data_IF_959457923952
#
_entry.id   IF_959457923952
#
_cell.length_a   1.000
_cell.length_b   1.000
_cell.length_c   1.000
_cell.angle_alpha   90.00
_cell.angle_beta   90.00
_cell.angle_gamma   90.00
#
_symmetry.space_group_name_H-M   'P 1'
#
loop_
_entity.id
_entity.type
_entity.pdbx_description
1 polymer ?
#
# COMPACT_ATOMS: atom_id res chain seq x y z
N UNK A 1 -28.14 -10.59 -8.65
CA UNK A 1 -29.11 -9.74 -8.17
C UNK A 1 -28.30 -8.30 -7.63
N UNK A 2 -27.44 -7.79 -7.50
CA UNK A 2 -27.46 -6.88 -7.32
C UNK A 2 -27.12 -5.48 -8.89
N UNK A 3 -27.34 -6.50 -9.91
CA UNK A 3 -27.16 -5.69 -10.87
C UNK A 3 -28.59 -5.08 -11.43
N UNK A 4 -29.49 -5.04 -10.83
CA UNK A 4 -30.76 -3.82 -10.70
C UNK A 4 -31.34 -3.48 -9.52
N UNK A 5 -29.93 -2.95 -9.13
CA UNK A 5 -30.10 -1.99 -7.69
C UNK A 5 -29.18 -0.55 -8.59
N UNK A 6 -30.24 -0.17 -8.86
CA UNK A 6 -29.70 1.20 -9.65
C UNK A 6 -29.65 2.20 -8.74
N UNK A 7 -30.12 2.04 -7.51
CA UNK A 7 -30.03 3.20 -6.58
C UNK A 7 -29.06 3.16 -5.08
N UNK A 8 -27.72 1.60 -5.48
CA UNK A 8 -27.02 1.15 -4.49
C UNK A 8 -26.14 2.04 -4.30
N UNK A 9 -25.68 2.87 -3.64
CA UNK A 9 -24.01 4.04 -3.53
C UNK A 9 -23.32 3.48 -2.86
N UNK A 10 -23.51 2.28 -1.64
CA UNK A 10 -22.60 1.64 -0.96
C UNK A 10 -22.87 -0.06 -0.66
N UNK A 11 -22.02 -0.72 -1.00
CA UNK A 11 -22.10 -2.35 -0.46
C UNK A 11 -21.03 -2.58 0.11
N UNK A 12 -21.20 -3.61 1.53
CA UNK A 12 -20.34 -3.94 1.88
C UNK A 12 -20.39 -5.65 1.91
N UNK A 13 -19.48 -6.66 1.90
CA UNK A 13 -19.65 -8.00 2.03
C UNK A 13 -18.45 -8.38 2.80
N UNK A 14 -18.69 -8.64 4.26
CA UNK A 14 -17.99 -9.35 5.00
C UNK A 14 -18.50 -10.22 5.43
N UNK A 15 -16.86 -11.21 6.30
CA UNK A 15 -17.30 -12.32 7.05
C UNK A 15 -18.06 -13.49 6.06
N UNK A 16 -17.99 -13.62 4.44
CA UNK A 16 -18.22 -14.50 3.83
C UNK A 16 -17.18 -15.75 3.78
N UNK A 17 -17.51 -16.72 4.20
CA UNK A 17 -16.14 -18.27 4.18
C UNK A 17 -16.22 -18.43 3.12
N UNK A 18 -17.64 -18.57 2.17
CA UNK A 18 -17.79 -19.60 0.77
C UNK A 18 -17.03 -18.81 -0.54
N UNK A 19 -17.43 -17.09 -0.47
CA UNK A 19 -17.00 -16.34 -1.71
C UNK A 19 -15.62 -16.41 -1.95
N UNK A 20 -15.13 -16.88 -3.32
CA UNK A 20 -13.99 -17.01 -3.81
C UNK A 20 -13.37 -15.90 -4.76
N UNK A 21 -14.76 -14.96 -5.27
CA UNK A 21 -14.04 -14.16 -6.38
C UNK A 21 -15.10 -12.92 -6.24
N UNK A 22 -14.63 -11.44 -6.41
CA UNK A 22 -16.00 -10.17 -6.38
C UNK A 22 -15.90 -10.12 -7.60
N UNK A 23 -16.59 -10.29 -8.23
CA UNK A 23 -16.89 -9.38 -9.52
C UNK A 23 -17.90 -7.82 -9.70
N UNK A 24 -17.26 -6.99 -10.40
CA UNK A 24 -18.35 -5.94 -10.38
C UNK A 24 -17.70 -5.47 -12.08
N UNK A 25 -18.78 -6.49 -13.29
CA UNK A 25 -18.69 -6.48 -14.62
C UNK A 25 -20.03 -5.85 -15.08
N UNK A 26 -20.90 -5.05 -14.76
CA UNK A 26 -21.72 -4.30 -15.18
C UNK A 26 -22.22 -2.93 -14.31
N UNK A 27 -22.53 -1.74 -15.05
CA UNK A 27 -22.02 -0.90 -14.29
C UNK A 27 -23.14 -0.40 -13.33
N UNK A 28 -22.81 -0.14 -11.96
CA UNK A 28 -23.90 -0.02 -10.97
C UNK A 28 -23.64 1.49 -10.95
N UNK A 29 -24.51 2.16 -11.69
CA UNK A 29 -24.46 4.15 -12.10
C UNK A 29 -23.91 4.86 -10.80
N UNK A 30 -24.17 4.26 -9.25
CA UNK A 30 -24.61 4.69 -8.29
C UNK A 30 -24.00 4.28 -7.02
N UNK A 31 -23.22 3.19 -7.34
CA UNK A 31 -22.22 2.60 -6.27
C UNK A 31 -20.65 3.35 -6.46
N UNK A 32 -20.53 3.75 -5.02
CA UNK A 32 -19.54 4.72 -4.75
C UNK A 32 -18.92 4.05 -3.76
N UNK A 33 -19.19 3.59 -3.33
CA UNK A 33 -18.05 2.65 -1.80
C UNK A 33 -18.48 0.88 -1.93
N UNK A 34 -17.29 0.22 -2.32
CA UNK A 34 -17.34 -1.06 -1.73
C UNK A 34 -16.50 -1.38 -0.76
N UNK A 35 -16.50 -2.48 0.28
CA UNK A 35 -15.91 -2.61 1.74
C UNK A 35 -15.98 -4.27 1.38
N UNK A 36 -14.96 -4.91 1.34
CA UNK A 36 -14.51 -6.15 1.16
C UNK A 36 -14.31 -6.73 2.86
N UNK A 37 -14.56 -7.45 3.68
CA UNK A 37 -14.00 -7.50 4.28
C UNK A 37 -13.92 -9.43 4.04
N UNK A 38 -13.04 -10.04 3.88
CA UNK A 38 -12.57 -11.37 3.89
C UNK A 38 -11.57 -12.47 3.60
N UNK A 39 -11.04 -13.27 4.23
CA UNK A 39 -10.20 -13.44 4.78
C UNK A 39 -9.62 -14.51 4.21
N UNK A 40 -10.10 -15.59 4.19
CA UNK A 40 -9.59 -17.33 4.08
C UNK A 40 -9.72 -17.80 2.08
N UNK A 41 -10.48 -17.38 1.55
CA UNK A 41 -11.37 -17.67 0.41
C UNK A 41 -10.98 -16.97 -1.15
N UNK A 42 -10.92 -15.93 -1.18
CA UNK A 42 -10.69 -14.51 -2.10
C UNK A 42 -9.48 -14.50 -2.89
N UNK A 43 -9.77 -14.87 -3.93
CA UNK A 43 -8.92 -15.09 -4.63
C UNK A 43 -8.72 -13.49 -5.74
N UNK A 44 -9.56 -12.56 -5.91
CA UNK A 44 -9.08 -11.93 -7.00
C UNK A 44 -10.32 -10.98 -6.38
N UNK A 45 -10.11 -9.43 -6.93
CA UNK A 45 -11.54 -8.46 -7.18
C UNK A 45 -11.31 -7.78 -8.42
N UNK A 46 -12.43 -7.92 -9.25
CA UNK A 46 -12.36 -7.31 -10.63
C UNK A 46 -13.73 -6.62 -10.68
N UNK A 47 -12.98 -5.48 -11.00
CA UNK A 47 -13.78 -3.91 -11.02
C UNK A 47 -13.43 -3.25 -12.37
N UNK A 48 -14.77 -3.04 -13.12
CA UNK A 48 -14.80 -2.66 -14.38
C UNK A 48 -15.72 -1.68 -14.22
N UNK A 49 -16.48 -1.37 -13.84
CA UNK A 49 -17.34 0.43 -13.94
C UNK A 49 -17.77 0.39 -12.38
N UNK A 50 -17.34 1.41 -11.74
CA UNK A 50 -18.10 1.10 -9.88
C UNK A 50 -17.31 0.33 -9.44
N UNK A 51 -16.84 0.73 -7.80
CA UNK A 51 -16.77 2.19 -7.24
C UNK A 51 -16.07 3.03 -7.09
N UNK A 52 -16.18 4.09 -6.83
CA UNK A 52 -14.86 5.49 -6.59
C UNK A 52 -13.99 4.42 -5.45
N UNK A 53 -14.49 4.46 -4.43
CA UNK A 53 -13.68 4.00 -3.18
C UNK A 53 -13.60 2.26 -3.20
N UNK A 54 -12.62 1.88 -2.63
CA UNK A 54 -12.19 0.10 -2.20
C UNK A 54 -11.76 0.11 -1.37
N UNK A 55 -12.88 -0.43 -0.28
CA UNK A 55 -11.83 -0.74 1.21
C UNK A 55 -11.69 -2.43 0.82
N UNK A 56 -10.67 -2.92 1.54
CA UNK A 56 -9.94 -3.99 1.63
C UNK A 56 -9.78 -4.58 2.71
N UNK A 57 -10.15 -5.96 3.55
CA UNK A 57 -9.24 -6.55 4.39
C UNK A 57 -9.59 -7.53 4.43
N UNK A 58 -8.00 -8.71 3.95
CA UNK A 58 -8.25 -10.20 3.70
C UNK A 58 -6.50 -10.84 3.61
N UNK A 59 -6.60 -11.51 2.71
CA UNK A 59 -4.75 -12.11 2.66
C UNK A 59 -4.62 -11.02 0.88
N UNK A 60 -3.66 -11.31 0.88
CA UNK A 60 -3.18 -10.34 -0.62
C UNK A 60 -3.26 -11.24 -1.73
N UNK A 61 -4.24 -10.81 -2.92
CA UNK A 61 -4.75 -10.95 -3.60
C UNK A 61 -4.63 -9.82 -4.92
N UNK A 62 -4.62 -10.23 -6.30
CA UNK A 62 -4.48 -9.14 -7.20
C UNK A 62 -6.22 -8.25 -7.11
N UNK A 63 -6.09 -7.08 -7.72
CA UNK A 63 -7.03 -6.00 -7.76
C UNK A 63 -7.11 -5.81 -8.91
N UNK A 64 -7.85 -6.53 -9.86
CA UNK A 64 -7.96 -6.32 -11.53
C UNK A 64 -9.15 -5.41 -11.76
N UNK A 65 -8.63 -3.66 -12.45
CA UNK A 65 -9.20 -3.37 -12.75
C UNK A 65 -9.16 -2.77 -14.26
N UNK A 66 -10.33 -2.84 -14.96
CA UNK A 66 -10.37 -2.32 -16.10
C UNK A 66 -10.06 -0.83 -16.06
N UNK A 67 -9.74 -0.71 -17.73
CA UNK A 67 -9.54 1.15 -17.78
C UNK A 67 -10.68 2.13 -17.82
N UNK A 68 -11.97 1.59 -17.70
CA UNK A 68 -13.11 2.10 -17.23
C UNK A 68 -13.60 2.31 -15.57
N UNK A 69 -12.69 1.70 -14.80
CA UNK A 69 -12.60 1.93 -13.35
C UNK A 69 -12.65 3.40 -13.07
N UNK A 70 -13.61 3.16 -12.29
CA UNK A 70 -13.89 4.74 -11.43
C UNK A 70 -13.05 5.12 -10.35
N UNK A 71 -12.37 4.16 -9.64
CA UNK A 71 -11.76 3.51 -8.47
C UNK A 71 -10.48 5.33 -8.43
N UNK A 72 -10.84 6.17 -7.27
CA UNK A 72 -9.77 6.89 -7.37
C UNK A 72 -9.50 6.68 -5.79
N UNK A 73 -9.87 5.87 -4.90
CA UNK A 73 -9.25 5.67 -3.68
C UNK A 73 -9.38 4.17 -3.11
N UNK A 74 -8.35 3.37 -2.65
CA UNK A 74 -8.18 2.14 -2.37
C UNK A 74 -7.52 2.18 -1.40
N UNK A 75 -8.28 1.52 -0.11
CA UNK A 75 -7.33 1.44 1.06
C UNK A 75 -7.86 -0.48 1.44
N UNK A 76 -6.30 -0.47 1.43
CA UNK A 76 -5.75 -2.35 1.89
C UNK A 76 -5.40 -2.57 3.19
N UNK A 77 -6.07 -3.81 4.16
CA UNK A 77 -5.73 -3.72 4.73
C UNK A 77 -5.43 -5.37 4.78
N UNK A 78 -3.83 -5.68 4.75
CA UNK A 78 -3.31 -7.54 4.73
C UNK A 78 -3.31 -7.78 5.81
N UNK A 79 -3.32 -8.98 6.36
CA UNK A 79 -3.64 -9.69 7.36
C UNK A 79 -2.97 -10.97 7.65
N UNK A 80 -2.53 -11.35 6.25
CA UNK A 80 -1.29 -11.99 6.61
C UNK A 80 0.22 -11.51 5.93
N UNK A 81 1.47 -12.37 6.43
CA UNK A 81 2.61 -11.42 7.07
C UNK A 81 2.88 -11.40 5.17
N UNK A 82 3.33 -10.22 5.26
CA UNK A 82 3.59 -9.79 3.17
C UNK A 82 3.89 -8.30 3.43
N UNK A 83 4.89 -8.66 2.54
CA UNK A 83 5.46 -7.27 2.15
C UNK A 83 4.61 -6.32 1.13
N UNK A 84 4.48 -5.02 1.51
CA UNK A 84 3.71 -3.55 1.41
C UNK A 84 4.67 -3.54 -0.25
N UNK A 85 5.72 -3.57 -0.06
CA UNK A 85 6.55 -3.49 -1.81
C UNK A 85 6.27 -4.65 -2.24
N UNK A 86 6.00 -5.56 -1.90
CA UNK A 86 5.25 -7.18 -2.99
C UNK A 86 3.87 -6.74 -3.53
N UNK A 87 3.14 -6.33 -2.20
CA UNK A 87 1.97 -6.19 -3.09
C UNK A 87 1.47 -5.17 -3.95
N UNK A 88 2.50 -3.98 -3.63
CA UNK A 88 2.42 -2.38 -4.51
C UNK A 88 2.49 -2.91 -6.13
N UNK A 89 3.76 -4.19 -5.95
CA UNK A 89 4.50 -4.53 -7.56
C UNK A 89 3.40 -5.92 -8.21
N UNK A 90 2.94 -6.49 -7.50
CA UNK A 90 1.95 -7.04 -8.01
C UNK A 90 0.54 -7.70 -8.23
N UNK A 91 0.22 -6.92 -6.41
CA UNK A 91 -1.04 -6.60 -6.48
C UNK A 91 -1.75 -5.63 -6.89
N UNK A 92 -1.28 -4.45 -7.14
CA UNK A 92 -2.02 -3.67 -7.46
C UNK A 92 -2.00 -3.04 -8.71
N UNK A 93 -3.32 -2.14 -9.07
CA UNK A 93 -3.41 -1.94 -10.42
C UNK A 93 -2.66 -0.33 -10.83
N UNK A 94 -1.38 -0.53 -11.17
CA UNK A 94 -0.65 0.77 -11.01
C UNK A 94 -0.68 1.47 -11.99
N UNK A 95 -1.36 0.64 -13.27
CA UNK A 95 -1.74 1.57 -14.55
C UNK A 95 -3.27 2.36 -14.59
N UNK A 96 -3.47 2.14 -13.58
CA UNK A 96 -5.06 3.00 -12.98
C UNK A 96 -5.14 4.60 -13.23
N UNK A 97 -5.68 5.14 -14.18
CA UNK A 97 -5.54 6.83 -14.77
C UNK A 97 -6.06 7.50 -13.57
N UNK A 98 -7.24 6.88 -12.79
CA UNK A 98 -8.14 8.07 -11.84
C UNK A 98 -7.55 7.36 -10.06
N UNK A 99 -6.40 6.39 -9.68
CA UNK A 99 -6.29 6.69 -8.34
C UNK A 99 -5.28 7.32 -7.97
N UNK A 100 -6.17 7.97 -7.36
CA UNK A 100 -5.00 9.07 -6.43
C UNK A 100 -4.76 8.85 -5.13
N UNK A 101 -5.18 7.74 -4.43
CA UNK A 101 -5.27 8.05 -2.80
C UNK A 101 -4.84 6.20 -2.66
N UNK A 102 -3.25 5.69 -2.01
CA UNK A 102 -3.64 4.24 -1.44
C UNK A 102 -3.39 4.29 -0.37
N UNK A 103 -3.99 3.71 1.28
CA UNK A 103 -3.74 3.66 2.04
C UNK A 103 -3.55 1.91 2.22
N UNK A 104 -2.07 1.06 2.55
CA UNK A 104 -2.23 -0.02 2.95
C UNK A 104 -1.48 0.06 4.43
N UNK A 105 -2.34 -0.91 4.93
CA UNK A 105 -1.64 -1.61 6.58
C UNK A 105 -1.16 -3.20 6.00
N UNK A 106 0.60 -3.22 6.66
CA UNK A 106 0.83 -4.50 5.79
C UNK A 106 1.62 -4.74 7.73
N UNK A 107 1.62 -6.08 7.54
CA UNK A 107 2.30 -7.19 8.27
C UNK A 107 4.06 -7.48 7.69
N UNK A 108 4.92 -7.18 8.23
CA UNK A 108 6.50 -7.03 8.01
C UNK A 108 7.46 -8.01 8.76
N UNK A 109 7.52 -9.24 8.26
CA UNK A 109 8.76 -10.07 8.78
C UNK A 109 9.64 -10.18 8.18
N UNK A 110 9.50 -9.87 7.22
CA UNK A 110 11.23 -10.46 5.83
C UNK A 110 11.01 -9.36 5.09
N UNK A 111 12.90 -9.06 4.94
CA UNK A 111 12.49 -7.91 3.71
C UNK A 111 12.40 -8.75 2.53
N UNK A 112 11.52 -7.80 1.39
CA UNK A 112 11.40 -8.44 -0.02
C UNK A 112 12.56 -7.85 -0.44
N UNK A 113 12.86 -8.66 -1.93
CA UNK A 113 13.61 -7.54 -3.07
C UNK A 113 13.14 -6.46 -3.21
N UNK A 114 13.48 -5.42 -3.18
CA UNK A 114 12.87 -3.88 -3.90
C UNK A 114 12.27 -4.31 -5.84
N UNK A 115 11.43 -4.53 -5.88
CA UNK A 115 11.03 -5.07 -7.20
C UNK A 115 11.56 -3.82 -8.73
N UNK A 116 12.15 -4.95 -8.90
CA UNK A 116 13.19 -4.21 -10.28
C UNK A 116 12.07 -3.73 -11.35
N UNK A 117 10.67 -3.77 -11.70
CA UNK A 117 9.77 -3.37 -12.30
C UNK A 117 10.02 -1.70 -12.51
N UNK A 118 9.40 -1.22 -13.59
CA UNK A 118 9.32 -0.26 -14.31
C UNK A 118 7.93 0.33 -13.81
N UNK A 119 7.02 0.02 -13.27
CA UNK A 119 5.77 0.21 -12.80
C UNK A 119 5.90 1.81 -12.44
N UNK A 120 4.77 2.27 -12.80
CA UNK A 120 4.54 3.50 -12.14
C UNK A 120 3.15 4.10 -11.88
N UNK A 121 2.81 4.79 -10.40
CA UNK A 121 1.46 4.86 -9.89
C UNK A 121 1.50 6.48 -11.22
N UNK A 122 0.92 6.72 -12.21
CA UNK A 122 1.22 7.63 -12.85
C UNK A 122 0.05 9.21 -12.00
N UNK A 123 -0.43 8.53 -11.41
CA UNK A 123 -1.41 9.35 -11.06
C UNK A 123 -1.79 9.54 -9.59
N UNK A 124 -1.19 8.78 -8.56
CA UNK A 124 -0.95 8.83 -7.13
C UNK A 124 -0.54 10.15 -6.60
N UNK A 125 -1.53 10.39 -5.83
CA UNK A 125 -1.11 11.68 -5.03
C UNK A 125 -1.07 11.53 -3.69
N UNK A 126 -1.36 10.79 -3.02
CA UNK A 126 -1.84 10.59 -1.59
C UNK A 126 -1.40 8.87 -1.16
N UNK A 127 -0.26 8.70 -0.39
CA UNK A 127 0.19 7.13 0.10
C UNK A 127 0.10 7.54 1.30
N UNK A 128 -0.70 6.62 1.94
CA UNK A 128 -0.56 6.19 3.39
C UNK A 128 -0.06 4.54 3.69
N UNK A 129 1.22 4.43 4.08
CA UNK A 129 1.51 3.35 4.60
C UNK A 129 1.90 3.00 5.73
N UNK A 130 0.87 1.99 6.60
CA UNK A 130 1.26 1.24 7.87
C UNK A 130 1.82 0.01 7.81
N UNK A 131 3.24 0.12 8.41
CA UNK A 131 4.24 -1.17 8.35
C UNK A 131 3.72 -1.42 9.66
N UNK A 132 3.66 -2.60 10.51
CA UNK A 132 3.69 -3.77 11.39
C UNK A 132 4.78 -4.43 11.29
N UNK A 133 5.74 -4.13 11.90
CA UNK A 133 7.31 -4.68 11.57
C UNK A 133 7.15 -5.97 12.32
N UNK A 134 6.64 -6.63 12.34
CA UNK A 134 7.42 -8.06 13.49
C UNK A 134 8.66 -8.36 13.38
N UNK A 135 9.52 -8.21 14.89
CA UNK A 135 10.82 -8.88 14.73
C UNK A 135 10.94 -9.43 16.49
N UNK A 136 11.29 -10.76 16.27
CA UNK A 136 11.34 -11.80 17.56
C UNK A 136 12.65 -11.58 18.10
N UNK A 137 13.80 -11.44 17.24
CA UNK A 137 15.04 -11.18 17.94
C UNK A 137 16.17 -10.39 17.10
N UNK A 138 15.92 -10.38 15.75
CA UNK A 138 16.55 -9.56 14.82
C UNK A 138 15.42 -8.85 13.94
N UNK A 139 15.42 -7.51 13.43
CA UNK A 139 14.53 -7.20 12.44
C UNK A 139 15.10 -7.36 11.37
N UNK A 140 14.16 -7.88 9.97
CA UNK A 140 14.67 -8.14 9.01
C UNK A 140 14.71 -7.49 7.82
N UNK A 141 13.23 -6.37 8.46
CA UNK A 141 12.91 -5.46 7.21
C UNK A 141 13.95 -4.43 7.42
N UNK A 142 13.92 -3.48 6.15
CA UNK A 142 15.16 -2.31 5.79
C UNK A 142 14.05 -1.67 5.18
N UNK A 143 13.91 -0.47 6.49
CA UNK A 143 13.14 0.48 6.41
C UNK A 143 13.32 1.52 4.59
N UNK A 144 14.89 1.62 4.52
CA UNK A 144 15.21 2.26 3.18
C UNK A 144 14.65 1.55 2.51
N UNK A 145 13.80 0.64 2.07
CA UNK A 145 13.62 -0.33 0.64
C UNK A 145 12.53 0.76 0.35
N UNK A 146 11.66 1.01 1.22
CA UNK A 146 10.35 2.51 0.93
C UNK A 146 11.10 3.52 0.61
N UNK A 147 11.87 4.03 0.23
CA UNK A 147 12.56 5.35 -0.78
C UNK A 147 11.89 4.65 -2.34
N UNK A 148 11.84 3.44 -2.38
CA UNK A 148 10.90 3.23 -3.70
C UNK A 148 9.98 3.29 -4.02
N UNK A 149 9.08 4.26 -3.29
CA UNK A 149 8.00 4.43 -3.28
C UNK A 149 7.75 6.33 -3.91
N UNK A 150 8.86 6.45 -3.54
CA UNK A 150 9.28 7.66 -4.16
C UNK A 150 9.44 7.67 -6.15
N UNK A 151 10.26 6.87 -5.79
CA UNK A 151 10.37 6.60 -7.18
C UNK A 151 9.25 5.77 -8.36
N UNK A 152 8.41 5.50 -7.89
CA UNK A 152 7.04 4.79 -8.77
C UNK A 152 6.23 5.61 -8.70
N UNK A 153 6.12 6.59 -7.90
CA UNK A 153 4.57 7.40 -7.65
C UNK A 153 4.98 9.29 -7.95
N UNK A 154 5.88 9.64 -9.20
CA UNK A 154 6.37 11.03 -9.69
C UNK A 154 4.90 11.82 -8.98
N UNK A 155 4.00 12.05 -9.08
CA UNK A 155 2.97 12.80 -8.60
C UNK A 155 2.50 13.04 -7.26
N UNK A 156 3.50 12.08 -6.57
CA UNK A 156 2.99 11.80 -5.43
C UNK A 156 3.04 13.32 -4.34
N UNK A 157 2.36 13.59 -3.80
CA UNK A 157 2.07 15.27 -2.90
C UNK A 157 2.56 14.90 -1.65
N UNK A 158 1.79 13.99 -1.03
CA UNK A 158 2.09 13.51 0.83
C UNK A 158 2.39 11.97 0.43
N UNK A 159 3.22 11.84 1.46
CA UNK A 159 3.74 10.15 1.46
C UNK A 159 2.76 10.50 3.60
N UNK A 160 2.42 9.40 4.11
CA UNK A 160 3.07 9.13 5.79
C UNK A 160 2.98 7.75 5.53
N UNK A 161 3.82 7.37 5.96
CA UNK A 161 4.80 6.39 6.26
C UNK A 161 4.50 6.09 7.98
N UNK A 162 3.91 4.75 8.86
CA UNK A 162 3.71 4.52 10.27
C UNK A 162 4.20 3.54 10.50
N UNK A 163 5.24 3.37 10.79
CA UNK A 163 6.06 2.22 11.81
C UNK A 163 5.45 1.40 12.75
N UNK A 164 5.12 0.75 13.19
CA UNK A 164 4.63 -0.26 14.54
C UNK A 164 5.84 -1.34 14.89
N UNK A 165 6.77 -0.84 15.66
CA UNK A 165 8.03 -1.72 15.68
C UNK A 165 7.28 -2.73 16.78
N UNK A 166 7.43 -4.23 16.66
CA UNK A 166 7.09 -4.93 18.25
C UNK A 166 8.25 -4.63 19.09
N UNK A 167 8.03 -4.83 20.11
CA UNK A 167 8.16 -4.38 22.05
C UNK A 167 9.62 -5.08 21.61
N UNK A 168 9.69 -6.39 20.91
CA UNK A 168 10.63 -7.38 21.26
C UNK A 168 11.94 -6.92 20.28
N UNK A 169 11.68 -5.67 19.60
CA UNK A 169 12.88 -5.63 18.90
C UNK A 169 14.19 -4.95 19.49
N UNK A 170 14.85 -5.25 19.76
CA UNK A 170 16.12 -4.76 20.53
C UNK A 170 17.55 -4.52 19.80
N UNK A 171 17.64 -3.54 18.39
CA UNK A 171 17.72 -2.92 17.75
C UNK A 171 18.33 -1.45 18.88
N UNK A 172 19.77 -1.05 18.53
CA UNK A 172 20.04 -0.09 19.03
C UNK A 172 20.06 0.79 18.18
N UNK A 173 20.02 2.13 18.45
CA UNK A 173 19.89 3.45 17.60
C UNK A 173 21.08 3.80 16.79
N UNK A 174 21.03 4.91 15.51
CA UNK A 174 21.77 4.51 14.84
C UNK A 174 22.69 5.19 15.77
N UNK A 175 24.17 4.76 15.80
CA UNK A 175 25.84 5.57 16.04
C UNK A 175 26.78 5.21 14.88
N UNK A 176 27.79 6.07 14.96
CA UNK A 176 28.69 6.58 14.21
C UNK A 176 29.84 4.74 13.97
N UNK A 177 29.42 4.33 14.68
CA UNK A 177 30.04 2.76 14.88
C UNK A 177 29.35 1.83 13.91
N UNK A 178 27.75 2.12 13.56
CA UNK A 178 27.24 1.49 12.68
C UNK A 178 27.79 1.66 11.30
N UNK A 179 28.54 2.49 11.12
CA UNK A 179 28.73 2.79 9.39
C UNK A 179 28.69 3.82 9.30
N UNK A 180 29.08 3.98 7.98
CA UNK A 180 28.27 5.42 7.18
C UNK A 180 26.76 4.87 6.66
N UNK A 181 25.87 6.14 6.25
CA UNK A 181 24.91 5.95 5.72
C UNK A 181 24.74 5.90 4.88
N UNK A 182 23.76 4.62 3.83
CA UNK A 182 23.74 4.92 2.62
C UNK A 182 22.98 6.04 2.13
N UNK A 183 24.10 6.58 1.17
CA UNK A 183 23.52 7.74 0.32
C UNK A 183 22.63 7.70 -0.93
N UNK A 184 21.23 7.63 -0.69
CA UNK A 184 20.62 7.46 -2.12
C UNK A 184 20.61 8.35 -2.99
N UNK A 185 20.59 8.44 -4.21
CA UNK A 185 20.59 9.20 -5.44
C UNK A 185 19.54 10.23 -5.22
N UNK A 186 19.50 11.94 -4.86
CA UNK A 186 18.11 12.85 -4.79
C UNK A 186 17.47 12.55 -5.51
N UNK A 187 16.25 12.22 -5.99
CA UNK A 187 15.41 11.76 -7.22
C UNK A 187 14.80 13.21 -6.46
N UNK A 188 14.64 14.42 -7.42
CA UNK A 188 13.80 15.59 -7.46
C UNK A 188 12.48 15.06 -7.57
N UNK A 189 11.86 15.06 -6.11
CA UNK A 189 10.09 15.19 -5.88
C UNK A 189 9.62 16.26 -6.31
N UNK A 190 9.30 17.32 -7.27
CA UNK A 190 8.80 18.57 -7.58
C UNK A 190 7.40 18.42 -7.00
N UNK A 191 6.43 17.65 -6.81
CA UNK A 191 5.15 17.67 -6.40
C UNK A 191 5.19 17.21 -4.75
N UNK A 192 5.85 16.41 -4.43
CA UNK A 192 6.21 16.32 -3.07
C UNK A 192 6.18 17.25 -2.11
N UNK A 193 4.96 17.50 -1.45
CA UNK A 193 4.59 18.75 -0.22
C UNK A 193 4.75 18.16 1.18
N UNK A 194 5.05 16.86 1.40
CA UNK A 194 4.43 16.85 2.89
C UNK A 194 5.01 15.31 2.76
N UNK A 195 6.43 15.02 3.64
CA UNK A 195 6.46 13.79 4.30
C UNK A 195 5.96 13.65 5.89
N UNK A 196 5.28 12.92 6.42
CA UNK A 196 5.12 12.56 7.70
C UNK A 196 5.72 10.97 7.80
N UNK A 197 6.53 11.14 8.97
CA UNK A 197 7.19 9.32 9.40
C UNK A 197 6.43 9.02 10.51
N UNK A 198 5.94 8.21 11.17
CA UNK A 198 5.58 8.21 12.59
C UNK A 198 5.96 6.62 13.05
N UNK A 199 6.70 6.39 14.08
CA UNK A 199 6.78 5.21 15.20
C UNK A 199 8.97 4.93 14.36
N UNK A 200 9.25 6.28 14.52
CA UNK A 200 10.43 6.74 14.54
C UNK A 200 11.28 6.51 15.43
N UNK A 201 12.43 5.10 15.39
CA UNK A 201 12.84 4.71 16.22
C UNK A 201 14.47 5.38 16.26
N UNK A 202 15.06 5.44 14.97
CA UNK A 202 16.65 6.07 15.15
C UNK A 202 17.33 5.14 14.61
N UNK A 203 16.53 3.98 13.95
CA UNK A 203 17.39 3.10 13.03
C UNK A 203 18.04 3.73 12.07
N UNK A 204 19.16 2.75 11.83
CA UNK A 204 20.07 3.06 11.03
C UNK A 204 19.41 3.24 9.53
N UNK A 205 18.36 2.34 9.20
CA UNK A 205 17.27 2.90 7.88
C UNK A 205 16.31 3.91 8.30
N UNK A 206 16.15 4.00 8.88
CA UNK A 206 15.30 5.11 9.13
C UNK A 206 16.07 6.02 8.64
N UNK A 207 16.72 6.73 9.79
CA UNK A 207 17.60 7.67 9.32
C UNK A 207 17.90 8.38 7.55
N UNK A 208 18.11 6.56 7.24
CA UNK A 208 19.04 6.69 5.83
C UNK A 208 17.46 7.30 5.11
N UNK A 209 16.04 6.62 5.23
CA UNK A 209 15.05 7.19 4.57
C UNK A 209 14.69 8.71 4.80
N UNK A 210 14.66 9.19 6.48
CA UNK A 210 13.85 10.50 6.27
C UNK A 210 15.21 11.28 5.67
N UNK A 211 16.79 11.26 5.16
CA UNK A 211 17.48 11.41 4.23
C UNK A 211 17.45 12.19 3.38
N UNK A 212 16.34 10.58 2.47
CA UNK A 212 15.98 10.47 1.15
C UNK A 212 15.36 11.94 0.42
N UNK A 213 14.27 12.18 1.02
CA UNK A 213 13.48 13.33 0.64
C UNK A 213 14.07 14.52 0.92
N UNK A 214 15.28 14.91 0.97
CA UNK A 214 15.73 16.25 1.42
C UNK A 214 16.91 16.69 0.76
N UNK A 215 17.19 16.25 -0.54
CA UNK A 215 18.18 16.17 -1.03
C UNK A 215 17.48 16.25 -2.67
#
# INVERSE_FOLDING_TARGET
>A
MLSKCNLLEFFEISYCRMVTNIRVLHPLDRLKHLVVGIYRKLQDIELNCSPTTLEYTGAMIPLILASTSRLTNISVVLTTYQSALSYISTGLPCTSPRLKTLTLLCHERERTIVPRGSFKFTYLQNLRLELVISSYESRKTDVLDYAYLLKIAPLMKTLKLSMWIGLMCRERPYCKENGELRTGLPHQHVHLKSVRTCGFFGYKDQVELALHPQR
#
